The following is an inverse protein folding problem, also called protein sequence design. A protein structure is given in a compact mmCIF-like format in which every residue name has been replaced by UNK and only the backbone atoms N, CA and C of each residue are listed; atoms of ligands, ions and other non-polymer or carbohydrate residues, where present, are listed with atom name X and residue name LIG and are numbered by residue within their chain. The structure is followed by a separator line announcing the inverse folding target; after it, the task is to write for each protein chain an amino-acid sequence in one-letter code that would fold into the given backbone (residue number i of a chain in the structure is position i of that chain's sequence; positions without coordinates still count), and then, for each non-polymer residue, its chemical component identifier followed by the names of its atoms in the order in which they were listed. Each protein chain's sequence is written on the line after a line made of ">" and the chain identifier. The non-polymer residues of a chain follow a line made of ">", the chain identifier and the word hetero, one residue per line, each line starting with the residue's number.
data_IF_564803059736
#
_entry.id   IF_564803059736
#
_cell.length_a   1.000
_cell.length_b   1.000
_cell.length_c   1.000
_cell.angle_alpha   90.00
_cell.angle_beta   90.00
_cell.angle_gamma   90.00
#
_symmetry.space_group_name_H-M   'P 1'
#
loop_
_entity.id
_entity.type
_entity.pdbx_description
1 polymer ?
#
# COMPACT_ATOMS: atom_id res chain seq x y z
N UNK A 1 -11.58 -11.95 -17.66
CA UNK A 1 -12.29 -12.41 -19.00
C UNK A 1 -13.74 -11.37 -19.12
N UNK A 2 -13.51 -10.07 -19.59
CA UNK A 2 -14.96 -9.39 -19.88
C UNK A 2 -16.12 -9.99 -20.34
N UNK A 3 -17.28 -10.11 -19.57
CA UNK A 3 -18.52 -11.02 -20.40
C UNK A 3 -18.57 -10.71 -21.87
N UNK A 4 -18.68 -12.08 -22.79
CA UNK A 4 -19.15 -11.72 -24.26
C UNK A 4 -20.47 -11.24 -24.02
N UNK A 5 -20.51 -9.99 -24.10
CA UNK A 5 -21.76 -9.53 -24.41
C UNK A 5 -22.58 -9.73 -25.51
N UNK A 6 -24.00 -10.80 -25.26
CA UNK A 6 -24.38 -11.53 -26.96
C UNK A 6 -24.74 -9.78 -28.01
N UNK A 7 -25.57 -9.12 -26.93
CA UNK A 7 -25.92 -8.06 -27.87
C UNK A 7 -25.58 -6.83 -26.61
N UNK A 8 -25.33 -5.33 -27.90
CA UNK A 8 -24.52 -4.16 -27.25
C UNK A 8 -25.81 -3.49 -26.39
N UNK A 9 -27.46 -4.24 -26.15
CA UNK A 9 -28.17 -3.28 -25.53
C UNK A 9 -28.53 -4.63 -24.31
N UNK A 10 -27.62 -5.95 -23.97
CA UNK A 10 -27.94 -6.58 -22.68
C UNK A 10 -27.06 -5.57 -21.53
N UNK A 11 -28.31 -5.81 -20.67
CA UNK A 11 -27.62 -4.88 -19.24
C UNK A 11 -27.92 -3.13 -19.40
N UNK A 12 -28.13 -2.46 -20.20
CA UNK A 12 -28.11 -0.80 -20.41
C UNK A 12 -29.60 -1.11 -19.74
N UNK A 13 -29.97 -0.48 -18.89
CA UNK A 13 -31.20 -0.03 -17.88
C UNK A 13 -32.14 0.75 -18.79
N UNK A 14 -32.51 0.21 -20.67
CA UNK A 14 -33.36 1.21 -21.08
C UNK A 14 -35.01 0.50 -20.56
N UNK A 15 -35.01 -0.46 -19.82
CA UNK A 15 -36.57 -0.60 -19.51
C UNK A 15 -37.20 0.01 -18.25
N UNK A 16 -36.96 0.89 -17.37
CA UNK A 16 -37.73 1.58 -16.69
C UNK A 16 -37.91 2.74 -16.36
N UNK A 17 -38.90 3.05 -18.37
CA UNK A 17 -38.87 4.23 -18.82
C UNK A 17 -40.43 3.59 -19.21
N UNK A 18 -41.53 3.80 -18.67
CA UNK A 18 -42.98 3.77 -19.08
C UNK A 18 -43.20 5.01 -20.41
N UNK A 19 -43.73 4.85 -21.24
CA UNK A 19 -44.22 6.00 -22.31
C UNK A 19 -45.16 6.83 -21.86
N UNK A 20 -44.71 8.31 -21.90
CA UNK A 20 -45.44 9.22 -20.84
C UNK A 20 -45.12 10.59 -20.72
N UNK A 21 -45.44 11.29 -21.47
CA UNK A 21 -45.71 12.89 -21.50
C UNK A 21 -45.16 13.80 -19.71
N UNK A 22 -43.73 13.66 -19.99
CA UNK A 22 -43.49 14.95 -19.51
C UNK A 22 -42.19 15.76 -20.16
N UNK A 23 -41.99 17.24 -19.61
CA UNK A 23 -41.28 18.24 -20.46
C UNK A 23 -39.71 17.45 -19.98
N UNK A 24 -38.77 17.51 -21.17
CA UNK A 24 -37.28 17.31 -20.83
C UNK A 24 -36.77 16.34 -21.18
N UNK A 25 -37.73 15.61 -22.15
CA UNK A 25 -37.48 14.27 -22.71
C UNK A 25 -36.17 13.74 -23.88
N UNK A 26 -35.31 13.25 -23.21
CA UNK A 26 -34.19 12.57 -24.11
C UNK A 26 -34.58 11.25 -23.80
N UNK A 27 -35.83 11.02 -24.70
CA UNK A 27 -36.45 9.45 -24.56
C UNK A 27 -37.32 9.37 -25.89
N UNK A 28 -36.86 9.56 -27.08
CA UNK A 28 -36.93 9.57 -28.08
C UNK A 28 -37.85 8.53 -28.75
N UNK A 29 -36.70 7.44 -28.87
CA UNK A 29 -37.04 6.16 -29.63
C UNK A 29 -36.17 5.37 -29.70
N UNK A 30 -36.18 3.78 -29.68
CA UNK A 30 -35.13 2.68 -29.50
C UNK A 30 -34.31 2.98 -30.81
N UNK A 31 -33.21 2.79 -30.68
CA UNK A 31 -31.90 3.11 -31.79
C UNK A 31 -32.20 2.15 -33.21
N UNK A 32 -33.01 1.11 -32.88
CA UNK A 32 -33.38 0.25 -33.92
C UNK A 32 -34.24 1.44 -34.89
N UNK A 33 -35.19 2.20 -33.88
CA UNK A 33 -36.56 2.90 -34.97
C UNK A 33 -35.89 4.24 -35.29
N UNK A 34 -34.32 4.74 -34.72
CA UNK A 34 -34.06 5.97 -35.84
C UNK A 34 -33.21 5.42 -37.01
N UNK A 35 -34.35 6.43 -37.95
CA UNK A 35 -33.70 6.73 -38.97
C UNK A 35 -33.06 7.89 -39.23
N UNK A 36 -32.22 8.47 -38.39
CA UNK A 36 -31.48 9.94 -38.49
C UNK A 36 -29.52 8.97 -38.81
N UNK A 37 -29.10 9.59 -39.71
CA UNK A 37 -27.73 9.66 -40.14
C UNK A 37 -26.69 11.15 -39.78
N UNK A 38 -25.30 10.53 -39.93
CA UNK A 38 -24.35 11.45 -39.75
C UNK A 38 -24.69 12.34 -40.94
N UNK A 39 -24.43 13.52 -41.22
CA UNK A 39 -24.65 14.07 -42.16
C UNK A 39 -23.26 14.22 -43.35
N UNK A 40 -22.19 13.93 -42.82
CA UNK A 40 -20.87 13.53 -43.52
C UNK A 40 -21.10 12.18 -44.09
N UNK A 41 -21.26 11.48 -42.95
CA UNK A 41 -20.85 9.81 -43.45
C UNK A 41 -22.16 9.11 -44.24
N UNK A 42 -23.41 9.68 -43.84
CA UNK A 42 -24.82 9.11 -43.98
C UNK A 42 -24.76 7.66 -43.10
N UNK A 43 -23.95 7.33 -41.99
CA UNK A 43 -24.07 6.13 -41.17
C UNK A 43 -25.45 6.60 -40.00
N UNK A 44 -25.86 5.82 -39.36
CA UNK A 44 -27.13 5.69 -38.75
C UNK A 44 -26.29 6.58 -37.09
N UNK A 45 -27.22 7.38 -36.92
CA UNK A 45 -26.39 8.20 -35.39
C UNK A 45 -25.95 6.95 -34.41
N UNK A 46 -27.03 6.11 -34.25
CA UNK A 46 -26.89 5.11 -33.33
C UNK A 46 -26.12 3.77 -33.56
N UNK A 47 -25.10 3.38 -32.89
CA UNK A 47 -24.11 1.95 -33.50
C UNK A 47 -24.94 0.75 -32.90
N UNK A 48 -25.70 0.33 -33.60
CA UNK A 48 -26.08 -1.00 -33.58
C UNK A 48 -25.38 -2.21 -33.69
N UNK A 49 -24.48 -2.15 -34.84
CA UNK A 49 -23.49 -3.11 -34.85
C UNK A 49 -22.36 -3.67 -34.23
N UNK A 50 -21.70 -5.03 -33.58
CA UNK A 50 -21.29 -4.99 -32.92
C UNK A 50 -19.55 -4.74 -33.53
N UNK A 51 -18.82 -3.91 -33.36
CA UNK A 51 -17.69 -3.32 -34.29
C UNK A 51 -16.55 -4.70 -34.49
N UNK A 52 -16.24 -5.21 -35.75
CA UNK A 52 -15.66 -6.00 -36.02
C UNK A 52 -14.13 -5.48 -35.78
N UNK A 53 -13.29 -6.80 -34.77
CA UNK A 53 -12.16 -6.13 -34.49
C UNK A 53 -11.21 -6.95 -35.03
N UNK A 54 -9.83 -6.85 -35.26
CA UNK A 54 -9.12 -7.66 -36.02
C UNK A 54 -8.17 -8.26 -35.04
N UNK A 55 -7.40 -9.49 -35.03
CA UNK A 55 -6.73 -9.73 -34.23
C UNK A 55 -5.71 -10.36 -34.97
N UNK A 56 -4.14 -10.47 -34.82
CA UNK A 56 -2.91 -11.00 -35.03
C UNK A 56 -2.64 -12.08 -33.91
N UNK A 57 -1.84 -13.33 -34.57
CA UNK A 57 -1.27 -13.75 -33.21
C UNK A 57 0.19 -13.58 -33.55
N UNK A 58 0.72 -13.52 -31.97
CA UNK A 58 1.98 -13.10 -32.03
C UNK A 58 2.28 -14.25 -31.14
N UNK A 59 3.75 -14.89 -31.43
CA UNK A 59 4.32 -15.72 -30.76
C UNK A 59 5.04 -15.49 -29.43
N UNK A 60 4.40 -15.89 -28.32
CA UNK A 60 4.82 -15.51 -26.91
C UNK A 60 5.18 -16.98 -26.35
N UNK A 61 6.85 -17.08 -26.71
CA UNK A 61 7.73 -18.38 -26.38
C UNK A 61 6.76 -19.80 -27.05
N UNK A 62 6.57 -20.49 -25.99
CA UNK A 62 5.31 -21.84 -26.46
C UNK A 62 4.55 -22.03 -27.02
N UNK A 63 3.58 -20.31 -27.14
CA UNK A 63 2.06 -20.09 -27.19
C UNK A 63 2.06 -19.31 -28.19
N UNK A 64 0.89 -18.55 -28.43
CA UNK A 64 0.63 -17.94 -29.09
C UNK A 64 -0.76 -16.90 -28.38
N UNK A 65 -0.34 -15.38 -28.65
CA UNK A 65 -1.18 -14.62 -28.24
C UNK A 65 -1.91 -13.98 -29.02
N UNK A 66 -3.25 -13.54 -28.95
CA UNK A 66 -4.56 -12.81 -29.47
C UNK A 66 -4.13 -11.60 -29.65
N UNK A 67 -3.28 -10.33 -30.41
CA UNK A 67 -3.51 -9.20 -30.17
C UNK A 67 -4.52 -8.66 -31.27
N UNK A 68 -5.08 -7.66 -30.83
CA UNK A 68 -6.27 -6.50 -31.24
C UNK A 68 -5.69 -6.02 -32.18
N UNK A 69 -5.65 -5.58 -33.13
CA UNK A 69 -4.64 -4.48 -34.45
C UNK A 69 -6.14 -3.55 -33.88
N UNK A 70 -5.40 -1.98 -33.87
CA UNK A 70 -5.72 -0.73 -33.85
C UNK A 70 -6.48 -0.47 -35.30
N UNK A 71 -8.11 -0.14 -35.64
CA UNK A 71 -8.32 0.58 -36.27
C UNK A 71 -7.44 1.61 -37.18
N UNK A 72 -7.06 1.47 -38.57
CA UNK A 72 -6.27 2.35 -39.16
C UNK A 72 -7.38 3.69 -40.06
N UNK A 73 -8.49 2.90 -39.93
CA UNK A 73 -9.68 3.99 -39.99
C UNK A 73 -10.25 4.94 -38.70
N UNK A 74 -10.16 6.12 -39.47
CA UNK A 74 -10.92 7.23 -37.76
C UNK A 74 -12.37 6.70 -37.52
N UNK A 75 -12.49 6.64 -36.23
CA UNK A 75 -13.51 6.13 -35.38
C UNK A 75 -14.23 7.50 -35.37
N UNK A 76 -16.01 7.53 -36.49
CA UNK A 76 -16.57 8.30 -36.18
C UNK A 76 -17.34 8.50 -35.06
N UNK A 77 -17.57 7.27 -34.16
CA UNK A 77 -18.16 7.95 -33.08
C UNK A 77 -17.56 7.94 -31.78
N UNK A 78 -17.93 9.18 -30.67
CA UNK A 78 -17.04 9.84 -29.64
C UNK A 78 -17.11 8.58 -28.84
N UNK A 79 -15.79 8.03 -28.44
CA UNK A 79 -15.51 7.42 -27.34
C UNK A 79 -15.94 7.70 -26.13
N UNK A 80 -16.83 7.37 -24.70
CA UNK A 80 -16.83 8.34 -24.00
C UNK A 80 -16.28 7.47 -22.86
N UNK A 81 -15.62 7.87 -22.22
CA UNK A 81 -14.31 7.14 -20.61
C UNK A 81 -14.29 8.02 -19.93
N UNK A 82 -14.49 7.39 -18.63
CA UNK A 82 -14.13 8.35 -17.29
C UNK A 82 -12.58 8.90 -17.35
N UNK A 83 -12.50 9.89 -17.17
CA UNK A 83 -11.13 10.90 -16.58
C UNK A 83 -10.00 9.76 -16.03
N UNK A 84 -10.27 9.18 -15.34
CA UNK A 84 -9.18 8.51 -14.80
C UNK A 84 -8.61 7.21 -15.74
N UNK A 85 -9.58 6.12 -16.05
CA UNK A 85 -9.04 5.43 -16.94
C UNK A 85 -8.74 6.59 -17.91
N UNK A 86 -8.70 7.16 -18.84
CA UNK A 86 -7.84 7.86 -20.22
C UNK A 86 -6.39 8.59 -18.91
N UNK A 87 -6.99 9.07 -18.24
CA UNK A 87 -5.44 9.37 -17.35
C UNK A 87 -4.47 8.41 -17.27
N UNK A 88 -4.96 6.61 -16.77
CA UNK A 88 -3.92 5.72 -16.54
C UNK A 88 -3.75 5.10 -18.22
N UNK A 89 -4.85 5.18 -19.23
CA UNK A 89 -4.39 4.64 -20.35
C UNK A 89 -3.14 5.56 -20.84
N UNK A 90 -3.37 6.79 -20.89
CA UNK A 90 -1.80 7.52 -21.47
C UNK A 90 -1.42 7.58 -20.86
N UNK A 91 -0.83 7.14 -19.53
CA UNK A 91 0.62 7.11 -18.53
C UNK A 91 1.15 5.65 -19.02
N UNK A 92 0.10 4.52 -19.46
CA UNK A 92 0.79 3.64 -19.70
C UNK A 92 1.24 3.57 -20.93
N UNK A 93 0.61 4.10 -22.03
CA UNK A 93 1.31 4.00 -23.11
C UNK A 93 2.32 5.35 -23.60
N UNK A 94 2.68 5.81 -22.41
CA UNK A 94 4.06 6.22 -22.88
C UNK A 94 5.20 5.80 -22.85
N UNK A 95 5.68 5.04 -24.09
CA UNK A 95 7.25 5.07 -24.20
C UNK A 95 7.78 6.02 -23.60
N UNK A 96 9.02 5.75 -22.64
CA UNK A 96 10.21 6.15 -22.19
C UNK A 96 10.70 5.99 -23.24
N UNK A 97 11.56 7.12 -23.67
CA UNK A 97 13.14 6.73 -23.90
C UNK A 97 13.70 6.70 -22.96
N UNK A 98 15.40 6.10 -24.16
CA UNK A 98 16.28 5.81 -22.69
C UNK A 98 16.96 6.68 -22.28
N UNK A 99 16.93 8.10 -22.97
CA UNK A 99 17.31 9.57 -22.20
C UNK A 99 16.26 9.69 -20.96
N UNK A 100 15.42 9.33 -21.28
CA UNK A 100 14.35 9.91 -20.14
C UNK A 100 14.57 8.96 -18.83
N UNK A 101 14.64 7.76 -19.47
CA UNK A 101 15.26 6.62 -17.91
C UNK A 101 16.50 6.65 -17.84
N UNK A 102 17.79 7.70 -17.78
CA UNK A 102 19.02 7.72 -17.63
C UNK A 102 18.93 8.66 -16.74
N UNK A 103 18.10 10.01 -16.85
CA UNK A 103 17.93 10.86 -16.46
C UNK A 103 16.84 11.09 -15.25
N UNK A 104 15.73 9.99 -15.20
CA UNK A 104 14.96 9.83 -13.73
C UNK A 104 16.04 9.20 -12.64
N UNK A 105 17.22 8.28 -13.53
CA UNK A 105 17.98 7.50 -12.40
C UNK A 105 19.01 8.16 -11.97
N UNK A 106 19.20 9.18 -12.53
CA UNK A 106 20.38 10.59 -11.90
C UNK A 106 19.56 10.93 -10.93
N UNK A 107 18.57 11.25 -11.26
CA UNK A 107 17.67 12.59 -10.63
C UNK A 107 16.95 11.49 -9.36
N UNK A 108 17.33 10.40 -8.96
CA UNK A 108 16.57 8.91 -7.50
C UNK A 108 18.01 9.04 -7.47
N UNK A 109 19.43 9.08 -7.78
CA UNK A 109 20.53 9.10 -7.48
C UNK A 109 20.79 10.44 -6.86
N UNK A 110 19.86 10.91 -7.37
CA UNK A 110 20.85 12.78 -6.44
C UNK A 110 20.37 12.55 -5.19
N UNK A 111 19.01 12.03 -5.44
CA UNK A 111 17.58 12.68 -4.13
C UNK A 111 18.44 11.79 -3.06
N UNK A 112 18.61 10.30 -3.26
CA UNK A 112 19.39 9.35 -2.78
C UNK A 112 20.13 9.68 -1.55
N UNK A 113 21.53 10.16 -2.40
CA UNK A 113 22.77 11.16 -1.77
C UNK A 113 22.76 12.01 -1.08
N UNK A 114 21.65 13.36 -1.79
CA UNK A 114 21.42 14.52 -0.37
C UNK A 114 20.77 13.95 0.84
N UNK A 115 19.97 12.80 0.70
CA UNK A 115 19.04 12.32 2.17
C UNK A 115 20.27 11.51 2.59
N UNK A 116 20.95 10.90 2.36
CA UNK A 116 22.13 10.63 2.63
C UNK A 116 22.79 11.19 3.47
N UNK A 117 23.63 12.04 3.02
CA UNK A 117 24.50 13.11 3.08
C UNK A 117 23.93 14.20 4.45
N UNK A 118 22.44 14.53 4.32
CA UNK A 118 21.73 14.70 5.11
C UNK A 118 21.54 14.05 6.73
N UNK A 119 21.88 12.91 6.26
CA UNK A 119 21.84 11.93 7.32
C UNK A 119 22.60 11.71 8.47
N UNK A 120 23.93 11.60 7.35
CA UNK A 120 25.33 11.52 7.75
C UNK A 120 25.91 13.06 8.86
N UNK A 121 25.53 13.96 8.18
CA UNK A 121 25.83 15.07 8.72
C UNK A 121 24.88 15.18 10.13
N UNK A 122 23.24 14.53 10.38
CA UNK A 122 22.77 14.42 11.75
C UNK A 122 23.42 13.39 12.69
N UNK A 123 24.06 11.96 12.14
CA UNK A 123 24.61 11.74 13.00
C UNK A 123 26.27 11.82 13.52
N UNK A 124 26.88 12.67 12.44
CA UNK A 124 28.10 13.61 13.06
C UNK A 124 28.03 14.45 14.36
N UNK A 125 27.20 15.30 13.69
CA UNK A 125 26.55 16.64 14.96
C UNK A 125 26.10 15.30 16.04
N UNK A 126 25.21 14.05 16.72
CA UNK A 126 25.20 13.82 17.81
C UNK A 126 26.03 13.29 18.20
N UNK A 127 26.96 12.63 17.24
CA UNK A 127 28.73 11.80 17.71
C UNK A 127 29.58 12.94 18.54
N UNK A 128 29.56 13.59 18.05
CA UNK A 128 30.10 15.36 18.33
C UNK A 128 29.59 15.53 19.67
N UNK A 129 28.28 15.88 20.02
CA UNK A 129 27.50 16.08 21.02
C UNK A 129 27.13 14.64 22.25
N UNK A 130 28.14 13.72 21.76
CA UNK A 130 27.88 12.48 22.79
C UNK A 130 29.27 11.99 23.12
N UNK A 131 30.20 12.96 22.89
CA UNK A 131 31.89 12.76 23.44
C UNK A 131 31.39 13.31 25.38
N UNK A 132 31.73 12.15 26.24
CA UNK A 132 31.61 11.99 27.61
C UNK A 132 32.86 12.79 28.05
N UNK A 133 32.39 13.78 28.43
CA UNK A 133 33.15 14.54 29.83
C UNK A 133 33.73 13.90 30.59
N UNK A 134 35.04 13.30 31.39
CA UNK A 134 35.27 12.17 32.23
C UNK A 134 34.88 12.93 33.76
N UNK A 135 33.80 12.76 34.06
CA UNK A 135 33.59 12.81 35.73
C UNK A 135 32.85 14.45 35.67
N UNK A 136 31.17 14.17 35.83
CA UNK A 136 30.67 14.93 36.98
C UNK A 136 29.45 14.21 37.75
N UNK A 137 29.44 14.61 39.16
CA UNK A 137 28.79 13.57 40.24
C UNK A 137 27.06 14.75 39.78
N UNK A 138 26.05 13.83 40.11
CA UNK A 138 24.55 13.92 40.51
C UNK A 138 24.57 15.63 40.70
N UNK A 139 23.53 15.94 40.26
CA UNK A 139 22.34 16.89 41.04
C UNK A 139 21.05 16.73 40.12
N UNK A 140 19.96 17.01 41.04
CA UNK A 140 18.70 17.10 41.35
C UNK A 140 18.16 18.38 41.11
N UNK A 141 16.82 18.89 40.63
CA UNK A 141 16.24 19.71 40.74
C UNK A 141 16.54 21.41 39.65
N UNK A 142 15.73 22.10 39.14
CA UNK A 142 14.01 22.11 39.25
C UNK A 142 13.77 23.27 38.25
N UNK A 143 11.86 23.30 38.02
CA UNK A 143 11.77 23.94 37.40
C UNK A 143 10.24 23.83 36.88
N UNK A 144 9.47 24.00 38.05
CA UNK A 144 7.85 23.75 37.32
C UNK A 144 7.04 24.89 36.30
N UNK A 145 6.04 24.38 35.39
CA UNK A 145 4.84 25.54 35.51
C UNK A 145 3.54 24.66 35.13
N UNK A 146 3.12 24.09 35.76
CA UNK A 146 1.92 24.31 35.81
C UNK A 146 0.64 23.14 35.46
N UNK A 147 -0.38 22.73 35.62
CA UNK A 147 -1.55 21.61 35.54
C UNK A 147 -1.78 20.67 34.50
N UNK A 148 -1.72 19.54 35.00
CA UNK A 148 -2.94 18.39 34.26
C UNK A 148 -2.32 16.89 35.15
N UNK A 149 -3.47 16.37 36.05
CA UNK A 149 -2.81 15.27 37.01
C UNK A 149 -1.78 14.11 36.65
N UNK A 150 -1.40 13.64 37.37
CA UNK A 150 -0.17 12.66 37.34
C UNK A 150 -0.59 11.21 36.31
N UNK A 151 -1.74 11.13 36.50
CA UNK A 151 -2.55 9.86 35.74
C UNK A 151 -2.23 10.10 33.70
N UNK A 152 -2.13 11.34 33.29
CA UNK A 152 -2.11 11.22 32.07
C UNK A 152 -0.31 11.47 31.51
N UNK A 153 0.22 12.32 32.18
CA UNK A 153 1.49 12.26 31.55
C UNK A 153 2.02 11.14 31.80
N UNK A 154 1.78 9.89 32.92
CA UNK A 154 2.37 8.78 32.76
C UNK A 154 2.09 8.26 31.32
N UNK A 155 0.44 7.67 31.58
CA UNK A 155 0.08 7.43 30.22
C UNK A 155 0.31 8.07 28.91
N UNK A 156 0.60 9.10 28.52
CA UNK A 156 1.57 9.49 27.39
C UNK A 156 2.95 8.85 27.33
N UNK A 157 3.98 9.34 27.97
CA UNK A 157 4.61 8.61 27.98
C UNK A 157 4.83 7.26 28.41
N UNK A 158 4.35 6.34 28.66
CA UNK A 158 3.87 4.80 27.99
C UNK A 158 3.77 3.99 26.55
N UNK A 159 2.94 5.57 26.54
CA UNK A 159 2.29 5.23 24.87
C UNK A 159 3.17 5.73 24.13
N UNK A 160 4.40 6.43 24.34
CA UNK A 160 5.70 7.10 23.44
C UNK A 160 6.40 5.65 23.49
N UNK A 161 6.62 5.08 24.88
CA UNK A 161 7.90 4.30 25.13
C UNK A 161 7.53 2.61 24.02
N UNK A 162 5.94 2.60 23.98
CA UNK A 162 5.14 1.50 23.58
C UNK A 162 5.45 1.68 22.19
N UNK A 163 5.07 2.66 21.03
CA UNK A 163 5.35 3.04 19.97
C UNK A 163 7.09 3.06 19.63
N UNK A 164 7.48 3.55 20.54
CA UNK A 164 9.08 3.39 19.90
C UNK A 164 9.91 1.83 20.04
N UNK A 165 8.90 1.53 21.44
CA UNK A 165 9.54 -0.49 20.58
C UNK A 165 8.83 -0.73 19.67
N UNK A 166 7.87 -0.55 19.53
CA UNK A 166 7.26 -0.94 17.83
C UNK A 166 8.01 -0.75 16.70
N UNK A 167 8.16 0.27 16.68
CA UNK A 167 9.22 0.98 15.65
C UNK A 167 10.87 0.37 15.85
N UNK A 168 11.03 -0.08 16.82
CA UNK A 168 12.50 -0.71 16.72
C UNK A 168 12.24 -2.27 16.39
N UNK A 169 11.08 -3.15 16.87
CA UNK A 169 10.47 -4.14 16.45
C UNK A 169 10.34 -4.35 14.97
N UNK A 170 10.09 -3.12 14.11
CA UNK A 170 10.09 -3.02 12.93
C UNK A 170 11.33 -2.65 12.03
N UNK A 171 11.94 -2.06 12.12
CA UNK A 171 12.96 -1.73 12.23
C UNK A 171 14.50 -2.69 12.08
N UNK A 172 14.21 -3.71 13.70
CA UNK A 172 14.62 -5.66 13.61
C UNK A 172 14.69 -5.96 12.28
N UNK A 173 13.35 -6.13 12.34
CA UNK A 173 12.63 -7.34 11.27
C UNK A 173 13.02 -6.86 9.69
N UNK A 174 12.85 -5.44 9.31
CA UNK A 174 13.38 -4.99 8.09
C UNK A 174 14.94 -4.98 7.95
N UNK A 175 15.85 -4.95 8.71
CA UNK A 175 17.24 -5.02 8.93
C UNK A 175 17.36 -6.66 8.76
N UNK A 176 17.01 -7.83 9.43
CA UNK A 176 17.20 -8.94 9.54
C UNK A 176 16.59 -9.68 8.31
N UNK A 177 15.22 -9.22 7.26
CA UNK A 177 14.61 -8.82 5.66
C UNK A 177 16.36 -8.82 5.31
N UNK A 178 16.91 -7.59 5.25
CA UNK A 178 17.95 -7.20 4.20
C UNK A 178 18.79 -7.74 4.24
N UNK A 179 19.27 -8.33 5.51
CA UNK A 179 20.51 -9.42 5.94
C UNK A 179 20.36 -10.71 5.23
N UNK A 180 19.07 -11.31 4.91
CA UNK A 180 18.74 -12.62 4.75
C UNK A 180 18.89 -12.59 2.86
N UNK A 181 18.03 -11.36 2.62
CA UNK A 181 18.40 -11.32 0.91
C UNK A 181 19.65 -10.72 0.45
N UNK A 182 20.60 -10.49 1.40
CA UNK A 182 22.24 -10.10 1.35
C UNK A 182 22.93 -11.70 1.12
N UNK A 183 22.69 -12.19 2.24
CA UNK A 183 23.26 -13.64 2.64
C UNK A 183 22.66 -14.35 1.40
N UNK A 184 21.60 -14.13 1.11
CA UNK A 184 21.23 -15.28 -0.46
C UNK A 184 21.58 -14.16 -1.85
N UNK A 185 22.24 -13.32 -1.85
CA UNK A 185 22.83 -12.96 -2.76
C UNK A 185 24.46 -13.03 -2.87
N UNK A 186 24.86 -13.29 -1.61
CA UNK A 186 26.35 -13.73 -1.37
C UNK A 186 26.34 -15.26 -1.83
N UNK A 187 25.71 -16.05 -1.31
CA UNK A 187 25.71 -17.40 -1.69
C UNK A 187 25.54 -17.73 -2.87
N UNK A 188 24.86 -16.62 -3.52
CA UNK A 188 24.40 -16.86 -5.21
C UNK A 188 25.49 -16.45 -5.72
N UNK A 189 26.68 -15.91 -5.41
CA UNK A 189 27.79 -15.25 -6.17
C UNK A 189 28.51 -16.71 -7.50
N UNK A 190 28.28 -15.39 -8.75
CA UNK A 190 28.56 -16.70 -9.43
C UNK A 190 30.09 -17.47 -9.10
N UNK A 191 30.42 -18.68 -9.82
CA UNK A 191 31.57 -19.46 -9.83
C UNK A 191 32.39 -18.57 -10.81
N UNK A 192 33.61 -18.78 -10.73
CA UNK A 192 34.54 -17.93 -11.00
C UNK A 192 34.90 -18.15 -12.49
N UNK A 193 34.07 -19.35 -13.35
CA UNK A 193 34.23 -19.18 -15.00
C UNK A 193 32.77 -18.19 -15.29
N UNK A 194 32.08 -17.66 -14.80
CA UNK A 194 30.79 -16.82 -15.68
C UNK A 194 31.44 -15.12 -15.93
N UNK A 195 32.81 -15.02 -15.76
CA UNK A 195 33.24 -13.83 -16.30
C UNK A 195 33.70 -13.19 -17.90
N UNK A 196 33.44 -14.61 -18.50
CA UNK A 196 33.64 -14.30 -19.88
C UNK A 196 32.75 -14.17 -20.69
N UNK A 197 31.39 -13.03 -20.45
CA UNK A 197 30.27 -12.55 -21.10
C UNK A 197 30.01 -11.87 -20.53
N UNK A 198 30.74 -10.46 -20.10
CA UNK A 198 30.39 -9.07 -19.92
C UNK A 198 31.46 -8.09 -20.69
N UNK A 199 30.65 -7.26 -21.84
CA UNK A 199 31.78 -6.83 -22.56
C UNK A 199 32.38 -5.54 -21.83
N UNK A 200 33.58 -6.34 -20.60
CA UNK A 200 34.88 -5.01 -20.66
C UNK A 200 35.67 -5.30 -21.93
N UNK A 201 36.03 -3.97 -22.30
CA UNK A 201 37.34 -4.23 -23.04
C UNK A 201 38.64 -4.42 -22.44
N UNK A 202 39.40 -5.31 -22.30
CA UNK A 202 40.47 -5.47 -21.49
C UNK A 202 41.50 -5.04 -22.50
N UNK A 203 41.05 -3.69 -22.47
CA UNK A 203 42.10 -2.29 -22.84
C UNK A 203 43.27 -2.13 -22.33
N UNK A 204 43.98 -3.20 -22.35
CA UNK A 204 45.01 -3.64 -20.94
C UNK A 204 46.32 -4.31 -21.14
N UNK A 205 46.43 -5.40 -22.55
CA UNK A 205 46.97 -6.51 -23.33
C UNK A 205 47.29 -5.42 -24.59
N UNK A 206 49.07 -5.59 -23.72
CA UNK A 206 49.75 -5.06 -25.12
C UNK A 206 50.07 -6.05 -26.61
N UNK A 207 49.62 -6.42 -27.20
CA UNK A 207 50.90 -7.58 -28.49
C UNK A 207 49.93 -8.49 -28.57
N UNK A 208 50.97 -9.45 -28.65
CA UNK A 208 50.72 -11.02 -28.81
C UNK A 208 49.38 -11.93 -27.92
N UNK A 209 49.94 -10.86 -26.69
CA UNK A 209 48.54 -11.58 -25.46
C UNK A 209 47.30 -11.30 -25.84
N UNK A 210 46.52 -9.93 -26.60
CA UNK A 210 45.51 -9.87 -27.24
C UNK A 210 45.35 -11.21 -28.10
N UNK A 211 46.37 -11.62 -29.05
CA UNK A 211 45.90 -12.49 -30.13
C UNK A 211 45.86 -13.69 -29.35
N UNK A 212 46.55 -14.40 -28.72
CA UNK A 212 46.52 -15.35 -27.66
C UNK A 212 45.04 -15.32 -26.97
N UNK A 213 44.41 -14.03 -26.70
CA UNK A 213 43.32 -13.83 -25.54
C UNK A 213 42.32 -13.92 -26.67
N UNK A 214 42.00 -13.59 -27.31
CA UNK A 214 40.94 -13.49 -28.55
C UNK A 214 40.73 -14.85 -29.42
N UNK A 215 41.79 -15.73 -29.39
CA UNK A 215 41.73 -17.09 -29.97
C UNK A 215 41.23 -18.09 -29.02
N UNK A 216 42.05 -18.16 -27.49
CA UNK A 216 41.27 -18.57 -26.63
C UNK A 216 39.85 -18.25 -26.39
N UNK A 217 39.20 -17.27 -26.03
CA UNK A 217 38.24 -16.77 -26.18
C UNK A 217 36.64 -17.14 -27.85
N UNK A 218 37.42 -17.22 -28.62
CA UNK A 218 36.98 -17.89 -29.52
C UNK A 218 36.67 -19.59 -29.50
N UNK A 219 37.76 -20.24 -28.87
CA UNK A 219 37.84 -21.73 -29.12
C UNK A 219 36.81 -21.64 -27.66
N UNK A 220 36.68 -21.15 -26.69
CA UNK A 220 35.36 -21.25 -25.65
C UNK A 220 34.05 -20.80 -26.24
N UNK A 221 34.27 -19.88 -26.83
CA UNK A 221 32.82 -19.86 -27.65
C UNK A 221 32.43 -20.94 -28.65
N UNK A 222 33.35 -21.80 -29.07
CA UNK A 222 33.26 -22.33 -30.18
C UNK A 222 32.90 -24.25 -29.19
N UNK A 223 33.81 -24.03 -28.35
CA UNK A 223 33.29 -25.45 -26.83
C UNK A 223 31.48 -24.75 -26.35
N UNK A 224 31.24 -23.48 -26.12
CA UNK A 224 30.27 -23.41 -25.43
C UNK A 224 29.02 -23.49 -26.55
N UNK A 225 29.04 -23.13 -27.84
CA UNK A 225 28.04 -23.64 -28.79
C UNK A 225 27.57 -25.09 -29.03
N UNK A 226 28.40 -25.75 -28.70
CA UNK A 226 28.28 -27.68 -29.12
C UNK A 226 27.12 -28.02 -27.95
N UNK A 227 26.18 -29.10 -28.98
CA UNK A 227 25.18 -29.38 -28.74
C UNK A 227 25.20 -29.71 -26.83
N UNK A 228 26.04 -30.19 -26.05
CA UNK A 228 26.46 -30.48 -24.62
C UNK A 228 26.33 -29.88 -24.15
N UNK A 229 27.51 -28.66 -23.96
CA UNK A 229 27.75 -27.57 -23.37
C UNK A 229 26.29 -26.61 -23.07
N UNK A 230 25.32 -26.59 -24.22
CA UNK A 230 24.56 -26.26 -24.30
C UNK A 230 23.35 -26.80 -23.66
N UNK A 231 23.32 -27.62 -23.27
CA UNK A 231 22.40 -28.52 -22.74
C UNK A 231 22.44 -28.22 -21.19
N UNK A 232 23.78 -28.61 -20.71
CA UNK A 232 24.31 -28.22 -19.47
C UNK A 232 24.05 -26.65 -18.67
N UNK A 233 24.23 -26.04 -19.53
CA UNK A 233 23.83 -24.93 -19.18
C UNK A 233 22.19 -24.48 -19.15
N UNK A 234 20.99 -25.08 -20.00
CA UNK A 234 20.24 -24.64 -19.81
C UNK A 234 19.57 -25.62 -18.29
N UNK A 235 19.77 -26.79 -18.15
CA UNK A 235 19.95 -27.38 -16.93
C UNK A 235 20.33 -26.58 -16.04
N UNK A 236 21.57 -26.20 -16.11
CA UNK A 236 22.07 -25.29 -14.62
C UNK A 236 21.20 -24.00 -14.42
N UNK A 237 20.94 -23.33 -15.69
CA UNK A 237 19.93 -22.53 -15.26
C UNK A 237 18.35 -22.61 -14.94
N UNK A 238 17.66 -23.96 -15.50
CA UNK A 238 16.79 -24.59 -14.53
C UNK A 238 17.02 -24.88 -13.56
N UNK A 239 18.21 -25.39 -12.71
CA UNK A 239 18.51 -25.89 -11.32
C UNK A 239 18.41 -24.33 -10.46
N UNK A 240 19.05 -22.97 -11.38
CA UNK A 240 19.30 -22.14 -10.74
C UNK A 240 17.61 -21.37 -10.29
N UNK A 241 17.27 -21.53 -11.58
CA UNK A 241 15.41 -20.98 -11.22
C UNK A 241 15.25 -21.93 -10.22
N UNK A 242 14.91 -23.31 -10.12
CA UNK A 242 14.28 -23.54 -8.74
C UNK A 242 14.49 -23.18 -7.66
N UNK A 243 15.55 -23.54 -7.46
CA UNK A 243 16.29 -22.89 -6.10
C UNK A 243 15.92 -21.30 -5.91
N UNK A 244 16.11 -20.56 -6.43
CA UNK A 244 15.58 -18.90 -6.54
C UNK A 244 14.05 -19.14 -5.82
N UNK A 245 12.95 -19.83 -6.53
CA UNK A 245 11.75 -20.11 -6.33
C UNK A 245 11.56 -20.69 -5.34
N UNK A 246 12.40 -21.89 -4.96
CA UNK A 246 11.79 -22.78 -3.56
C UNK A 246 12.35 -21.53 -1.95
N UNK A 247 12.91 -20.78 -2.06
CA UNK A 247 13.80 -19.78 -0.98
C UNK A 247 12.46 -18.41 -1.45
N UNK A 248 11.79 -18.05 -2.56
CA UNK A 248 10.36 -16.98 -2.63
C UNK A 248 9.74 -17.82 -2.12
N UNK A 249 9.37 -19.17 -2.01
CA UNK A 249 8.44 -19.88 -1.33
C UNK A 249 8.40 -19.51 -0.24
N UNK A 250 9.24 -20.10 0.85
CA UNK A 250 9.63 -20.32 1.42
C UNK A 250 9.42 -19.15 2.44
N UNK A 251 9.90 -18.04 1.63
CA UNK A 251 9.80 -16.00 2.15
C UNK A 251 8.63 -16.13 2.39
N UNK A 252 7.87 -15.99 1.38
CA UNK A 252 5.90 -16.18 1.40
C UNK A 252 5.58 -16.46 2.27
N UNK A 253 5.53 -17.66 2.86
CA UNK A 253 4.69 -18.55 3.88
C UNK A 253 5.61 -17.99 5.51
N UNK A 254 6.72 -17.76 5.09
CA UNK A 254 7.49 -16.96 6.50
C UNK A 254 6.60 -15.97 6.91
N UNK A 255 6.75 -14.84 5.68
CA UNK A 255 5.75 -13.48 5.60
C UNK A 255 4.24 -13.71 6.18
N UNK A 256 3.83 -14.59 5.81
CA UNK A 256 2.39 -15.24 6.25
C UNK A 256 1.84 -15.45 7.22
N UNK A 257 2.64 -16.39 8.04
CA UNK A 257 2.58 -16.71 9.40
C UNK A 257 3.14 -15.62 10.44
N UNK A 258 3.91 -14.65 10.00
CA UNK A 258 4.49 -13.00 10.86
C UNK A 258 3.06 -12.31 10.62
N UNK A 259 2.36 -12.06 9.49
CA UNK A 259 1.16 -11.23 9.43
C UNK A 259 -0.20 -12.06 9.64
N UNK A 260 -0.16 -13.63 9.88
CA UNK A 260 -0.93 -13.74 10.90
C UNK A 260 -0.87 -13.77 12.34
N UNK A 261 0.01 -13.86 12.80
CA UNK A 261 0.84 -13.35 13.93
C UNK A 261 0.15 -12.21 14.70
N UNK A 262 0.62 -11.08 13.67
CA UNK A 262 0.50 -9.85 14.34
C UNK A 262 -0.82 -9.48 14.43
N UNK A 263 -1.81 -9.89 13.32
CA UNK A 263 -3.25 -10.22 13.01
C UNK A 263 -3.99 -10.54 14.47
N UNK A 264 -3.75 -11.54 14.71
CA UNK A 264 -3.78 -12.32 16.13
C UNK A 264 -3.52 -11.03 17.16
N UNK A 265 -2.36 -10.85 17.06
CA UNK A 265 -1.70 -9.77 18.52
C UNK A 265 -2.57 -8.57 18.45
N UNK A 266 -3.01 -7.93 17.12
CA UNK A 266 -3.95 -6.90 17.25
C UNK A 266 -5.34 -7.01 17.10
N UNK A 267 -5.94 -7.98 17.28
CA UNK A 267 -7.59 -8.51 17.78
C UNK A 267 -7.64 -8.63 19.28
N UNK A 268 -6.22 -9.32 19.38
CA UNK A 268 -6.45 -9.54 20.93
C UNK A 268 -6.01 -7.81 21.98
N UNK A 269 -5.38 -7.28 21.55
CA UNK A 269 -4.98 -5.47 22.17
C UNK A 269 -6.66 -4.94 21.75
N UNK A 270 -7.74 -4.79 20.52
CA UNK A 270 -8.39 -4.87 20.25
C UNK A 270 -9.69 -5.17 21.39
N UNK A 271 -10.04 -6.27 21.45
CA UNK A 271 -10.45 -7.00 22.21
C UNK A 271 -10.45 -6.36 23.80
N UNK A 272 -9.27 -6.39 24.45
CA UNK A 272 -9.02 -5.91 25.65
C UNK A 272 -9.26 -4.74 25.65
N UNK A 273 -8.65 -3.57 24.73
CA UNK A 273 -9.37 -2.14 25.13
C UNK A 273 -10.76 -2.07 24.97
N UNK A 274 -11.89 -2.92 23.90
CA UNK A 274 -12.79 -2.95 23.94
C UNK A 274 -13.84 -3.56 25.30
N UNK A 275 -13.34 -4.29 25.90
CA UNK A 275 -13.63 -4.94 27.27
C UNK A 275 -13.09 -3.32 27.98
N UNK A 276 -12.11 -2.88 28.08
CA UNK A 276 -11.76 -1.80 29.04
C UNK A 276 -12.89 -0.82 28.90
N UNK A 277 -12.92 -0.61 27.85
CA UNK A 277 -14.06 0.63 27.60
C UNK A 277 -15.28 -0.01 28.23
N UNK A 278 -16.08 -0.85 27.65
CA UNK A 278 -17.32 -1.37 28.60
C UNK A 278 -17.31 -1.26 30.41
N UNK A 279 -16.07 -2.02 30.43
CA UNK A 279 -15.43 -1.71 32.29
C UNK A 279 -15.63 -0.22 32.34
N UNK A 280 -15.22 0.39 32.07
CA UNK A 280 -15.38 1.42 31.88
C UNK A 280 -16.68 2.65 32.06
N UNK A 281 -17.41 2.01 31.10
CA UNK A 281 -19.37 2.58 31.08
C UNK A 281 -19.64 2.06 31.78
N UNK A 282 -19.43 0.91 32.99
CA UNK A 282 -20.11 0.27 33.83
C UNK A 282 -20.23 0.92 34.97
N UNK A 283 -18.66 1.01 35.26
CA UNK A 283 -18.47 1.81 36.48
C UNK A 283 -18.59 3.58 36.11
N UNK A 284 -18.72 4.12 35.26
CA UNK A 284 -19.56 5.22 35.53
C UNK A 284 -21.25 5.40 34.74
N UNK A 285 -21.90 4.63 34.95
CA UNK A 285 -23.54 3.85 35.65
C UNK A 285 -23.82 3.63 36.45
N UNK A 286 -22.82 2.78 37.65
CA UNK A 286 -22.56 2.71 38.87
C UNK A 286 -22.94 4.00 39.37
N UNK A 287 -21.75 4.75 39.15
CA UNK A 287 -21.81 6.04 39.70
C UNK A 287 -22.22 6.84 39.53
N UNK A 288 -23.38 6.95 38.82
CA UNK A 288 -24.35 7.61 38.30
C UNK A 288 -25.71 7.45 38.98
N UNK A 289 -25.82 5.97 39.25
CA UNK A 289 -27.05 4.99 39.88
C UNK A 289 -26.98 5.50 41.69
N UNK A 290 -25.75 5.69 41.73
CA UNK A 290 -25.59 5.89 43.43
C UNK A 290 -25.60 6.96 43.40
N UNK A 291 -24.74 8.23 42.99
CA UNK A 291 -25.35 9.72 42.62
C UNK A 291 -26.83 9.79 42.79
N UNK A 292 -27.65 9.21 41.80
CA UNK A 292 -29.12 9.05 41.83
C UNK A 292 -30.27 8.66 43.30
N UNK A 293 -29.08 7.86 43.79
CA UNK A 293 -29.93 7.22 45.22
C UNK A 293 -29.41 7.78 46.02
N UNK A 294 -28.73 8.96 46.54
CA UNK A 294 -28.25 10.16 47.22
C UNK A 294 -28.93 10.95 47.29
N UNK A 295 -28.90 10.72 45.84
CA UNK A 295 -30.07 12.62 46.02
C UNK A 295 -31.24 11.87 46.59
N UNK A 296 -32.34 10.83 45.91
CA UNK A 296 -33.26 10.48 46.46
C UNK A 296 -33.09 10.47 48.04
N UNK A 297 -32.47 10.29 48.40
CA UNK A 297 -32.27 10.15 50.21
C UNK A 297 -32.11 11.44 50.63
N UNK A 298 -31.44 12.28 49.98
CA UNK A 298 -31.42 13.86 50.75
C UNK A 298 -32.86 14.81 50.62
N UNK A 299 -33.75 14.48 49.26
CA UNK A 299 -34.80 14.60 49.26
C UNK A 299 -35.89 14.47 50.48
N UNK A 300 -35.78 13.21 50.45
CA UNK A 300 -36.88 12.52 51.33
C UNK A 300 -36.89 13.51 52.69
N UNK A 301 -35.16 13.07 52.90
CA UNK A 301 -34.94 13.94 54.03
C UNK A 301 -35.47 15.38 54.41
N UNK A 302 -35.21 15.90 53.12
CA UNK A 302 -35.62 17.59 53.17
C UNK A 302 -37.08 17.28 53.03
N UNK A 303 -38.21 16.44 52.46
CA UNK A 303 -39.27 16.68 52.76
C UNK A 303 -39.77 16.51 53.55
N UNK A 304 -39.10 14.99 54.68
CA UNK A 304 -39.32 15.07 56.35
C UNK A 304 -39.41 16.40 57.13
N UNK A 305 -38.35 16.91 56.79
CA UNK A 305 -37.45 18.02 58.34
C UNK A 305 -39.06 19.21 57.56
N UNK A 306 -39.12 19.49 56.10
CA UNK A 306 -40.18 20.35 56.32
C UNK A 306 -41.41 19.49 56.44
N UNK A 307 -41.97 18.73 56.74
CA UNK A 307 -43.41 18.42 56.95
C UNK A 307 -43.12 18.43 58.25
N UNK A 308 -41.99 17.99 58.91
CA UNK A 308 -42.42 18.14 60.37
C UNK A 308 -42.10 19.60 61.25
N UNK A 309 -41.15 20.54 60.20
CA UNK A 309 -41.28 21.96 60.76
C UNK A 309 -42.80 22.36 60.49
N UNK A 310 -43.40 22.09 59.69
CA UNK A 310 -44.80 22.89 59.49
C UNK A 310 -45.88 22.53 60.48
N UNK A 311 -45.97 20.45 61.33
CA UNK A 311 -46.50 20.20 61.86
C UNK A 311 -46.30 21.31 63.03
N UNK A 312 -44.68 21.38 63.26
CA UNK A 312 -44.27 22.35 64.63
C UNK A 312 -44.94 24.11 64.35
N UNK A 313 -44.95 24.17 62.99
CA UNK A 313 -45.58 25.66 63.13
C UNK A 313 -46.79 25.57 63.33
N UNK A 314 -47.58 24.66 62.80
CA UNK A 314 -49.22 24.60 63.18
C UNK A 314 -49.60 24.17 64.84
N UNK A 315 -48.53 23.91 65.28
CA UNK A 315 -48.56 23.46 67.07
C UNK A 315 -48.44 24.91 68.04
N UNK A 316 -47.29 25.44 67.16
CA UNK A 316 -47.04 27.23 67.63
C UNK A 316 -47.87 28.31 66.97
N UNK A 317 -48.77 28.09 66.28
CA UNK A 317 -49.46 29.65 65.80
C UNK A 317 -50.34 29.79 67.35
N UNK A 318 -50.44 30.62 67.70
CA UNK A 318 -51.13 31.45 68.72
C UNK A 318 -52.67 31.49 68.44
N UNK A 319 -53.51 30.48 69.35
CA UNK A 319 -54.99 30.84 69.67
C UNK A 319 -54.87 32.40 69.50
N UNK A 320 -55.03 33.20 68.66
CA UNK A 320 -55.56 34.56 68.91
C UNK A 320 -57.45 35.01 68.58
N UNK A 321 -58.09 34.44 69.64
CA UNK A 321 -59.61 35.05 70.04
C UNK A 321 -60.13 34.73 68.87
#
# INVERSE_FOLDING_TARGET
>A
MPKVLKNLHEGIPYHKIRKGSDPGCYQLHRPSECRLKFPITKRPIHKCEIPKREYTRVPQGESWRDLIVPKTEPNFYPAVMHKSEFERLKKQAKIVSQEEQLKAMHEQEAAIQKAAKESEERKQLLKEKLLPQPGAQVAAGAADQELEGPDQTAHTLSRAETMHEQEAAIQKAAKESEERKQLLKEKLLPQPGAQVAAGAADQELEGPDQTAHTLSRAEILKADNMPGPRLCNRIILASKCHAIRDAQISEKDLIKKELTEEERRLDAIMEENRQAAVRRAEQDEERRHQLRLQNLAALKEQIQAHDTAKVLGTKMAPFNE
#
